data_IF_518428189944
#
_entry.id   IF_518428189944
#
_cell.length_a   1.000
_cell.length_b   1.000
_cell.length_c   1.000
_cell.angle_alpha   90.00
_cell.angle_beta   90.00
_cell.angle_gamma   90.00
#
_symmetry.space_group_name_H-M   'P 1'
#
loop_
_entity.id
_entity.type
_entity.pdbx_description
1 polymer ?
#
# COMPACT_ATOMS: atom_id res chain seq x y z
N UNK A 1 -2.33 -4.79 18.24
CA UNK A 1 -3.47 -3.96 18.15
C UNK A 1 -3.00 -3.00 17.41
N UNK A 2 -3.00 -2.31 16.45
CA UNK A 2 -2.35 -0.85 15.72
C UNK A 2 -3.25 0.02 16.23
N UNK A 3 -2.36 1.09 16.74
CA UNK A 3 -3.17 1.98 17.67
C UNK A 3 -3.93 2.71 16.82
N UNK A 4 -5.34 3.51 17.32
CA UNK A 4 -6.17 4.69 15.95
C UNK A 4 -5.85 5.79 15.01
N UNK A 5 -4.30 5.75 15.46
CA UNK A 5 -3.76 6.62 14.30
C UNK A 5 -2.99 6.20 12.67
N UNK A 6 -3.00 4.76 13.50
CA UNK A 6 -2.09 3.97 12.27
C UNK A 6 -3.38 3.45 11.75
N UNK A 7 -4.29 3.27 11.93
CA UNK A 7 -5.38 2.61 11.80
C UNK A 7 -5.90 4.23 10.20
N UNK A 8 -6.42 5.13 10.16
CA UNK A 8 -6.40 6.11 9.33
C UNK A 8 -5.25 6.56 8.05
N UNK A 9 -3.99 6.07 8.62
CA UNK A 9 -2.87 6.64 8.01
C UNK A 9 -3.30 5.39 6.40
N UNK A 10 -3.95 4.17 7.63
CA UNK A 10 -3.40 2.62 6.39
C UNK A 10 -5.12 3.26 5.87
N UNK A 11 -5.52 3.48 6.20
CA UNK A 11 -7.34 3.66 5.42
C UNK A 11 -7.10 4.54 4.12
N UNK A 12 -6.52 5.78 4.61
CA UNK A 12 -5.95 6.83 3.11
C UNK A 12 -5.25 5.93 2.40
N UNK A 13 -4.58 5.22 2.57
CA UNK A 13 -3.54 4.74 1.96
C UNK A 13 -3.79 3.47 0.54
N UNK A 14 -5.09 2.77 1.83
CA UNK A 14 -6.17 1.86 1.01
C UNK A 14 -6.79 2.20 -0.21
N UNK A 15 -6.98 3.76 -0.18
CA UNK A 15 -8.18 4.12 -0.92
C UNK A 15 -7.66 5.58 -1.45
N UNK A 16 -6.53 5.85 -1.36
CA UNK A 16 -5.57 6.38 -2.79
C UNK A 16 -4.92 5.97 -3.43
N UNK A 17 -5.16 4.74 -3.33
CA UNK A 17 -4.14 4.07 -4.65
C UNK A 17 -5.40 2.28 -5.40
N UNK A 18 -7.17 3.39 -5.15
CA UNK A 18 -7.49 2.44 -5.96
C UNK A 18 -7.81 2.82 -6.62
N UNK A 19 -8.49 2.44 -8.49
CA UNK A 19 -8.86 3.14 -9.82
C UNK A 19 -10.56 2.59 -9.32
N UNK A 20 -11.20 3.67 -9.30
CA UNK A 20 -11.17 5.51 -9.23
C UNK A 20 -10.56 5.24 -7.98
N UNK A 21 -10.16 6.60 -7.55
CA UNK A 21 -9.55 7.02 -5.97
C UNK A 21 -10.96 6.53 -5.55
N UNK A 22 -10.78 6.14 -4.03
CA UNK A 22 -11.47 6.05 -3.15
C UNK A 22 -11.53 7.02 -2.11
N UNK A 23 -10.68 7.87 -1.87
CA UNK A 23 -10.67 8.80 -0.90
C UNK A 23 -11.46 10.08 -0.97
N UNK A 24 -12.02 10.37 0.51
CA UNK A 24 -13.16 11.06 0.55
C UNK A 24 -12.64 12.37 1.36
N UNK A 25 -13.50 13.57 1.05
CA UNK A 25 -13.75 14.86 2.26
C UNK A 25 -13.07 14.56 3.78
N UNK A 26 -14.06 13.46 3.94
CA UNK A 26 -14.21 13.52 5.71
C UNK A 26 -12.73 12.23 5.96
N UNK A 27 -11.76 11.63 5.43
CA UNK A 27 -10.73 11.20 5.21
C UNK A 27 -9.84 11.63 5.34
N UNK A 28 -9.77 13.31 4.92
CA UNK A 28 -8.69 13.97 4.83
C UNK A 28 -8.62 14.65 5.90
N UNK A 29 -10.18 14.85 6.61
CA UNK A 29 -10.61 15.93 7.44
C UNK A 29 -10.22 14.67 9.02
N UNK A 30 -10.47 13.61 8.74
CA UNK A 30 -9.83 12.61 9.67
C UNK A 30 -8.62 12.42 10.30
N UNK A 31 -8.02 12.79 8.71
CA UNK A 31 -6.10 12.82 8.85
C UNK A 31 -5.79 13.71 9.19
N UNK A 32 -6.33 15.76 8.99
CA UNK A 32 -6.11 16.62 9.80
C UNK A 32 -6.13 16.89 11.35
N UNK A 33 -7.18 15.89 11.86
CA UNK A 33 -7.23 15.75 13.26
C UNK A 33 -5.78 15.38 14.02
N UNK A 34 -4.85 14.78 13.53
CA UNK A 34 -3.71 13.98 13.99
C UNK A 34 -2.38 14.68 13.20
N UNK A 35 -2.38 14.91 12.57
CA UNK A 35 -1.21 15.12 11.53
C UNK A 35 -1.41 16.90 10.55
N UNK A 36 -0.26 17.41 10.47
CA UNK A 36 -0.29 18.83 9.93
C UNK A 36 -0.02 18.64 8.57
N UNK A 37 -0.33 19.62 7.60
CA UNK A 37 -0.48 19.73 6.18
C UNK A 37 0.92 18.92 5.26
N UNK A 38 1.90 19.30 5.95
CA UNK A 38 3.54 18.66 5.38
C UNK A 38 3.11 16.94 5.88
N UNK A 39 3.18 16.83 7.01
CA UNK A 39 2.53 15.23 6.95
C UNK A 39 1.91 14.28 6.35
N UNK A 40 0.49 15.58 5.36
CA UNK A 40 -0.42 14.62 4.91
C UNK A 40 0.34 14.56 3.63
N UNK A 41 0.54 15.68 2.75
CA UNK A 41 1.57 15.69 1.99
C UNK A 41 2.32 14.85 1.55
N UNK A 42 3.54 14.57 2.91
CA UNK A 42 4.41 13.63 2.65
C UNK A 42 3.73 12.30 2.58
N UNK A 43 2.70 11.81 3.24
CA UNK A 43 1.87 10.65 3.42
C UNK A 43 1.31 10.05 2.26
N UNK A 44 0.85 11.45 1.23
CA UNK A 44 0.49 11.14 0.27
C UNK A 44 1.17 10.54 -0.85
N UNK A 45 2.12 11.62 -0.80
CA UNK A 45 3.02 11.59 -1.99
C UNK A 45 3.98 10.18 -1.85
N UNK A 46 4.21 9.47 -0.60
CA UNK A 46 4.61 8.31 -0.67
C UNK A 46 3.50 7.22 -1.23
N UNK A 47 2.45 7.51 -0.21
CA UNK A 47 1.07 5.94 -1.13
C UNK A 47 1.24 6.36 -1.88
N UNK A 48 1.28 7.45 -2.97
CA UNK A 48 0.87 7.45 -4.59
C UNK A 48 2.21 7.11 -5.47
N UNK A 49 3.33 7.14 -5.11
CA UNK A 49 4.70 6.93 -5.04
C UNK A 49 4.75 5.49 -5.52
N UNK A 50 4.45 4.08 -4.21
CA UNK A 50 3.90 3.09 -4.27
C UNK A 50 2.82 2.24 -4.89
N UNK A 51 1.72 3.16 -5.67
CA UNK A 51 0.48 3.21 -5.69
C UNK A 51 1.30 2.98 -7.76
N UNK A 52 1.83 4.23 -8.34
CA UNK A 52 2.89 3.74 -9.40
C UNK A 52 3.15 2.75 -9.43
N UNK A 53 4.01 2.25 -8.79
CA UNK A 53 5.23 1.27 -8.95
C UNK A 53 4.31 -0.13 -8.87
N UNK A 54 3.51 0.06 -7.69
CA UNK A 54 2.49 -1.26 -8.09
C UNK A 54 1.75 -1.68 -9.32
N UNK A 55 1.03 -0.71 -10.05
CA UNK A 55 0.71 -0.98 -11.47
C UNK A 55 2.12 -1.05 -12.38
N UNK A 56 2.83 -0.35 -12.68
CA UNK A 56 4.31 -0.81 -13.01
C UNK A 56 4.55 -2.10 -12.71
N UNK A 57 4.75 -2.66 -11.52
CA UNK A 57 5.37 -4.01 -11.43
C UNK A 57 3.82 -4.66 -12.06
N UNK A 58 2.99 -4.73 -11.13
CA UNK A 58 1.67 -5.58 -12.27
C UNK A 58 1.95 -5.91 -13.63
N UNK A 59 2.01 -4.54 -14.09
CA UNK A 59 1.93 -4.23 -15.70
C UNK A 59 3.09 -5.04 -16.73
N UNK A 60 4.42 -4.94 -16.04
CA UNK A 60 5.43 -5.51 -16.41
C UNK A 60 5.74 -6.85 -16.08
N UNK A 61 5.36 -7.24 -14.88
CA UNK A 61 5.33 -8.77 -14.21
C UNK A 61 6.63 -9.05 -13.92
N UNK A 62 6.90 -8.35 -13.18
CA UNK A 62 8.97 -8.02 -12.48
C UNK A 62 9.08 -9.11 -11.69
N UNK A 63 9.58 -9.94 -11.97
CA UNK A 63 9.87 -11.38 -11.04
C UNK A 63 10.41 -10.58 -10.00
N UNK A 64 9.95 -11.41 -8.27
CA UNK A 64 10.10 -11.18 -7.06
C UNK A 64 11.90 -11.58 -7.02
N UNK A 65 12.51 -10.97 -6.06
CA UNK A 65 13.84 -11.29 -5.99
C UNK A 65 13.92 -12.47 -4.83
N UNK A 66 14.80 -13.47 -4.75
CA UNK A 66 15.03 -14.82 -3.90
C UNK A 66 14.32 -14.55 -2.41
N UNK A 67 14.88 -13.04 -2.21
CA UNK A 67 15.34 -12.89 -0.43
C UNK A 67 13.42 -12.05 -0.03
N UNK A 68 12.77 -11.54 -1.12
CA UNK A 68 11.02 -11.02 -0.13
C UNK A 68 10.28 -12.31 -0.79
N UNK A 69 10.86 -13.00 -1.75
CA UNK A 69 9.83 -14.14 -2.25
C UNK A 69 10.28 -15.64 -0.79
N UNK A 70 11.07 -15.42 -0.31
CA UNK A 70 11.07 -16.23 1.00
C UNK A 70 10.49 -15.75 1.99
N UNK A 71 10.91 -14.88 2.28
CA UNK A 71 9.96 -13.68 3.45
C UNK A 71 8.49 -14.20 3.01
N UNK A 72 7.79 -13.64 1.98
CA UNK A 72 6.65 -13.88 1.77
C UNK A 72 6.31 -15.13 1.93
N UNK A 73 6.68 -16.15 1.78
CA UNK A 73 6.41 -18.04 1.69
C UNK A 73 6.51 -18.06 3.32
N UNK A 74 7.56 -17.90 3.81
CA UNK A 74 7.38 -18.26 5.31
C UNK A 74 6.61 -17.66 6.27
N UNK A 75 6.08 -15.99 6.06
CA UNK A 75 4.76 -15.27 6.54
C UNK A 75 3.78 -14.98 6.14
N UNK A 76 3.14 -15.62 4.60
CA UNK A 76 2.36 -15.35 4.19
C UNK A 76 1.39 -16.65 3.40
N UNK A 77 2.15 -17.90 4.23
CA UNK A 77 1.26 -18.98 3.68
C UNK A 77 0.31 -19.62 3.78
N UNK A 78 -0.16 -19.42 5.39
CA UNK A 78 -1.32 -19.37 5.62
C UNK A 78 -2.61 -18.12 5.32
N UNK A 79 -2.28 -17.34 4.98
CA UNK A 79 -2.82 -16.20 4.12
C UNK A 79 -3.09 -16.18 2.94
N UNK A 80 -4.20 -16.41 2.41
CA UNK A 80 -4.39 -16.78 0.65
C UNK A 80 -3.57 -16.41 -0.59
N UNK A 81 -1.85 -16.10 -0.22
CA UNK A 81 -1.26 -15.52 -0.83
C UNK A 81 -0.63 -16.40 -1.68
N UNK A 82 -0.06 -15.57 -3.05
CA UNK A 82 0.08 -16.73 -3.47
C UNK A 82 0.92 -15.80 -4.67
N UNK A 83 2.45 -16.42 -5.43
CA UNK A 83 3.01 -15.51 -6.08
C UNK A 83 2.97 -15.20 -7.56
N UNK A 84 2.01 -15.62 -8.13
CA UNK A 84 0.99 -15.50 -9.51
C UNK A 84 2.27 -15.45 -10.55
N UNK A 85 2.41 -14.22 -11.33
CA UNK A 85 3.05 -14.20 -12.18
C UNK A 85 4.80 -13.42 -12.03
N UNK A 86 4.91 -13.04 -10.74
CA UNK A 86 5.97 -12.74 -10.16
C UNK A 86 7.28 -14.23 -10.28
N UNK A 87 7.04 -15.19 -10.40
CA UNK A 87 7.86 -16.25 -10.24
C UNK A 87 8.93 -16.09 -11.87
N UNK A 88 10.23 -16.73 -11.48
CA UNK A 88 11.22 -16.46 -12.46
C UNK A 88 10.55 -18.12 -13.42
N UNK A 89 11.06 -17.65 -15.07
CA UNK A 89 10.60 -18.28 -16.30
C UNK A 89 11.87 -19.75 -15.64
#
# INVERSE_FOLDING_TARGET
>A
MFLAHKRIVLKIAQCVVQVPNAATDEDFAELRRRWDDDQVVETIAVVSTFGFFNHWKDTLATVLEPSPLQFAEYHLSDASWNVSKHVAR
#
